data_IF_677482223223
#
_entry.id   IF_677482223223
#
_cell.length_a   1.000
_cell.length_b   1.000
_cell.length_c   1.000
_cell.angle_alpha   90.00
_cell.angle_beta   90.00
_cell.angle_gamma   90.00
#
_symmetry.space_group_name_H-M   'P 1'
#
loop_
_entity.id
_entity.type
_entity.pdbx_description
1 polymer ?
#
# COMPACT_ATOMS: atom_id res chain seq x y z
N UNK A 1 18.38 -52.60 -12.89
CA UNK A 1 18.01 -51.88 -11.18
C UNK A 1 18.50 -50.23 -10.60
N UNK A 2 19.86 -50.33 -11.84
CA UNK A 2 20.27 -48.97 -11.88
C UNK A 2 19.65 -47.72 -12.46
N UNK A 3 19.52 -48.36 -13.54
CA UNK A 3 18.84 -46.97 -14.47
C UNK A 3 17.66 -46.78 -14.01
N UNK A 4 16.57 -47.31 -12.82
CA UNK A 4 15.37 -47.16 -12.43
C UNK A 4 15.64 -46.01 -10.91
N UNK A 5 17.04 -46.31 -10.26
CA UNK A 5 17.66 -45.52 -9.16
C UNK A 5 18.10 -43.98 -9.96
N UNK A 6 18.39 -43.71 -11.26
CA UNK A 6 19.23 -42.93 -11.83
C UNK A 6 17.37 -42.18 -12.21
N UNK A 7 16.50 -43.07 -12.09
CA UNK A 7 15.48 -42.11 -13.24
C UNK A 7 14.31 -41.47 -11.63
N UNK A 8 14.75 -42.23 -10.05
CA UNK A 8 14.03 -41.91 -9.27
C UNK A 8 14.69 -40.61 -8.97
N UNK A 9 16.20 -40.61 -9.07
CA UNK A 9 16.66 -39.47 -8.58
C UNK A 9 16.87 -38.46 -9.23
N UNK A 10 16.45 -38.34 -10.65
CA UNK A 10 15.72 -37.20 -11.60
C UNK A 10 14.78 -36.71 -10.93
N UNK A 11 13.83 -37.54 -10.91
CA UNK A 11 11.88 -37.63 -10.95
C UNK A 11 12.38 -36.64 -9.16
N UNK A 12 13.29 -37.08 -8.59
CA UNK A 12 13.08 -36.46 -7.14
C UNK A 12 14.25 -35.26 -7.35
N UNK A 13 15.08 -34.70 -8.24
CA UNK A 13 15.33 -33.39 -8.26
C UNK A 13 14.43 -32.70 -8.78
N UNK A 14 14.20 -32.68 -10.05
CA UNK A 14 12.61 -32.06 -10.65
C UNK A 14 11.92 -31.55 -9.73
N UNK A 15 11.33 -32.32 -8.65
CA UNK A 15 10.37 -32.03 -8.37
C UNK A 15 10.32 -31.24 -7.13
N UNK A 16 11.81 -31.24 -6.74
CA UNK A 16 12.12 -30.58 -5.40
C UNK A 16 12.80 -28.93 -5.83
N UNK A 17 13.02 -29.67 -7.30
CA UNK A 17 13.75 -27.83 -8.10
C UNK A 17 12.23 -27.16 -8.27
N UNK A 18 11.35 -27.94 -8.77
CA UNK A 18 9.77 -27.13 -9.15
C UNK A 18 9.14 -26.67 -7.48
N UNK A 19 9.61 -27.37 -6.77
CA UNK A 19 8.31 -27.12 -5.51
C UNK A 19 9.13 -26.04 -5.16
N UNK A 20 10.66 -25.69 -5.31
CA UNK A 20 11.50 -24.80 -4.18
C UNK A 20 11.22 -23.31 -5.16
N UNK A 21 10.85 -23.76 -6.44
CA UNK A 21 10.72 -22.66 -7.54
C UNK A 21 9.80 -22.07 -7.31
N UNK A 22 8.66 -23.07 -7.16
CA UNK A 22 6.60 -22.38 -6.82
C UNK A 22 6.84 -21.11 -5.42
N UNK A 23 7.46 -21.82 -4.47
CA UNK A 23 7.76 -21.40 -3.03
C UNK A 23 8.41 -19.98 -3.65
N UNK A 24 9.75 -19.94 -4.45
CA UNK A 24 10.24 -18.76 -4.16
C UNK A 24 9.59 -17.44 -4.82
N UNK A 25 8.70 -18.07 -6.00
CA UNK A 25 7.86 -16.93 -6.76
C UNK A 25 6.92 -16.43 -5.75
N UNK A 26 6.48 -17.42 -4.97
CA UNK A 26 5.24 -16.70 -4.00
C UNK A 26 6.02 -16.22 -3.09
N UNK A 27 7.26 -16.28 -2.56
CA UNK A 27 7.74 -15.23 -1.55
C UNK A 27 7.92 -14.12 -2.42
N UNK A 28 8.41 -13.84 -3.12
CA UNK A 28 8.84 -13.03 -3.83
C UNK A 28 7.44 -12.06 -4.40
N UNK A 29 6.15 -12.31 -4.92
CA UNK A 29 5.46 -12.00 -5.41
C UNK A 29 4.77 -11.18 -3.40
N UNK A 30 4.92 -12.05 -2.82
CA UNK A 30 4.47 -11.61 -1.32
C UNK A 30 5.27 -9.99 -0.96
N UNK A 31 6.70 -9.94 -1.25
CA UNK A 31 7.19 -8.88 -0.88
C UNK A 31 7.61 -7.82 -1.84
N UNK A 32 7.14 -8.16 -3.10
CA UNK A 32 6.60 -7.12 -3.93
C UNK A 32 5.15 -6.39 -3.54
N UNK A 33 4.19 -7.29 -3.37
CA UNK A 33 3.12 -6.66 -3.12
C UNK A 33 3.82 -5.71 -1.36
N UNK A 34 3.90 -6.35 -0.74
CA UNK A 34 4.02 -6.10 0.37
C UNK A 34 4.83 -4.15 0.50
N UNK A 35 5.40 -4.45 -0.56
CA UNK A 35 6.18 -3.31 -0.81
C UNK A 35 5.50 -1.70 -1.56
N UNK A 36 4.54 -2.45 -2.30
CA UNK A 36 3.35 -1.54 -2.97
C UNK A 36 2.45 -1.04 -1.91
N UNK A 37 2.46 -2.15 -0.68
CA UNK A 37 1.26 -1.11 0.31
C UNK A 37 2.34 -0.51 0.82
N UNK A 38 3.04 -0.36 1.55
CA UNK A 38 4.34 0.21 2.08
C UNK A 38 4.07 2.18 1.16
N UNK A 39 4.27 1.55 -0.01
CA UNK A 39 4.36 2.94 -1.16
C UNK A 39 2.72 3.77 -1.11
N UNK A 40 1.65 2.81 -0.94
CA UNK A 40 0.18 3.88 -0.94
C UNK A 40 0.19 3.89 0.67
N UNK A 41 0.42 3.03 1.46
CA UNK A 41 0.56 4.36 2.39
C UNK A 41 1.29 5.78 2.53
N UNK A 42 2.45 5.24 2.23
CA UNK A 42 3.42 6.93 1.81
C UNK A 42 3.03 7.90 0.94
N UNK A 43 2.39 7.13 0.14
CA UNK A 43 1.41 7.97 -0.64
C UNK A 43 0.21 8.91 -0.34
N UNK A 44 -0.82 8.05 0.11
CA UNK A 44 -1.79 8.62 1.63
C UNK A 44 -1.49 9.37 2.16
N UNK A 45 -0.12 9.39 2.95
CA UNK A 45 0.18 10.34 4.15
C UNK A 45 0.51 11.87 3.56
N UNK A 46 1.52 11.33 2.76
CA UNK A 46 1.91 12.83 1.62
C UNK A 46 0.26 13.30 1.21
N UNK A 47 -0.48 13.07 0.78
CA UNK A 47 -1.66 13.68 0.32
C UNK A 47 -2.38 14.29 1.65
N UNK A 48 -2.35 13.65 2.41
CA UNK A 48 -2.87 14.41 3.66
C UNK A 48 -2.39 15.62 4.24
N UNK A 49 -0.77 15.31 3.87
CA UNK A 49 -0.20 16.46 4.49
C UNK A 49 -0.24 17.85 3.54
N UNK A 50 0.01 17.57 2.07
CA UNK A 50 -0.82 18.33 1.21
C UNK A 50 -2.21 19.07 1.46
N UNK A 51 -2.90 18.13 1.82
CA UNK A 51 -4.30 19.11 1.70
C UNK A 51 -4.11 19.59 2.85
N UNK A 52 -3.34 19.55 4.43
CA UNK A 52 -2.88 20.30 5.75
C UNK A 52 -2.76 21.74 4.93
N UNK A 53 -1.78 21.60 3.96
CA UNK A 53 -0.64 22.88 3.69
C UNK A 53 -1.70 23.51 2.66
N UNK A 54 -2.29 22.85 2.24
CA UNK A 54 -3.63 23.80 1.26
C UNK A 54 -4.75 24.43 1.68
N UNK A 55 -5.11 23.93 3.05
CA UNK A 55 -5.54 24.24 3.54
C UNK A 55 -5.24 25.58 4.53
N UNK A 56 -4.00 25.42 5.29
CA UNK A 56 -3.53 26.43 5.43
C UNK A 56 -3.27 27.46 4.84
N UNK A 57 -3.00 27.27 3.33
CA UNK A 57 -2.78 28.91 2.29
C UNK A 57 -3.84 29.46 2.38
N UNK A 58 -5.05 28.77 2.30
CA UNK A 58 -6.64 29.51 2.25
C UNK A 58 -6.27 30.79 3.43
N UNK A 59 -6.00 30.54 4.48
CA UNK A 59 -6.12 31.62 5.28
C UNK A 59 -4.39 32.84 5.42
N UNK A 60 -3.61 32.38 4.74
CA UNK A 60 -2.62 33.73 4.20
C UNK A 60 -3.00 34.29 3.13
N UNK A 61 -2.74 35.73 3.22
CA UNK A 61 -2.05 36.84 2.62
C UNK A 61 -2.39 36.06 0.91
N UNK A 62 -3.17 36.63 -0.24
CA UNK A 62 -3.18 36.41 -1.39
C UNK A 62 -1.45 36.96 -2.21
N UNK A 63 -0.21 37.07 -1.76
CA UNK A 63 0.74 37.07 -2.73
C UNK A 63 1.38 35.97 -3.37
N UNK A 64 1.87 36.55 -4.27
CA UNK A 64 2.54 36.08 -5.74
C UNK A 64 3.20 34.46 -4.99
N UNK A 65 3.94 35.00 -4.09
CA UNK A 65 4.61 33.76 -3.60
C UNK A 65 3.63 32.45 -2.91
N UNK A 66 2.86 32.75 -2.09
CA UNK A 66 1.34 31.95 -1.43
C UNK A 66 1.02 31.17 -3.11
N UNK A 67 0.84 31.85 -4.26
CA UNK A 67 0.42 31.33 -5.39
C UNK A 67 1.14 30.25 -5.85
N UNK A 68 2.03 30.74 -5.82
CA UNK A 68 3.12 29.55 -6.33
C UNK A 68 3.38 28.14 -5.50
N UNK A 69 3.27 28.61 -4.20
CA UNK A 69 3.27 27.50 -3.04
C UNK A 69 2.19 26.82 -3.66
N UNK A 70 0.90 27.81 -3.75
CA UNK A 70 -0.35 26.26 -3.73
C UNK A 70 -0.17 25.76 -4.99
N UNK A 71 0.28 26.53 -6.13
CA UNK A 71 -0.06 25.68 -7.65
C UNK A 71 1.21 24.70 -7.24
N UNK A 72 2.50 24.64 -6.06
CA UNK A 72 3.20 23.20 -6.78
C UNK A 72 2.70 22.44 -5.61
N UNK A 73 1.84 22.68 -4.58
CA UNK A 73 0.85 21.98 -3.64
C UNK A 73 0.06 20.91 -4.20
N UNK A 74 -0.79 21.71 -5.36
CA UNK A 74 -1.28 20.81 -6.28
C UNK A 74 -1.45 19.63 -6.91
N UNK A 75 0.24 20.52 -7.79
CA UNK A 75 1.03 19.68 -8.67
C UNK A 75 1.45 18.27 -8.28
N UNK A 76 1.83 18.49 -6.93
CA UNK A 76 2.38 17.68 -6.14
C UNK A 76 1.29 16.28 -5.75
N UNK A 77 0.07 17.26 -5.55
CA UNK A 77 -1.04 16.35 -4.82
C UNK A 77 -1.77 14.62 -6.15
N UNK A 78 -1.30 15.86 -7.19
CA UNK A 78 -2.04 15.74 -8.79
C UNK A 78 -1.02 13.41 -8.59
N UNK A 79 0.75 14.03 -9.61
CA UNK A 79 1.55 13.04 -8.86
C UNK A 79 1.17 12.46 -7.86
N UNK A 80 0.92 12.61 -7.29
CA UNK A 80 0.65 11.50 -5.65
C UNK A 80 -0.30 10.61 -6.21
N UNK A 81 -1.83 11.61 -6.74
CA UNK A 81 -2.47 10.36 -6.96
C UNK A 81 -2.69 9.70 -8.49
N UNK A 82 -1.75 10.38 -9.34
CA UNK A 82 -1.66 9.04 -10.31
C UNK A 82 -0.49 8.29 -9.97
N UNK A 83 0.45 7.96 -9.09
CA UNK A 83 1.17 7.45 -8.58
C UNK A 83 0.59 6.59 -7.94
N UNK A 84 -0.75 6.54 -7.19
CA UNK A 84 -1.54 5.51 -5.99
C UNK A 84 -2.18 4.57 -7.03
N UNK A 85 -2.73 5.52 -8.49
CA UNK A 85 -3.48 4.35 -8.98
C UNK A 85 -2.31 3.41 -10.06
N UNK A 86 -1.13 3.66 -10.20
CA UNK A 86 -0.04 2.73 -11.15
C UNK A 86 0.11 1.66 -9.69
N UNK A 87 0.52 2.00 -8.55
CA UNK A 87 0.66 1.27 -7.53
C UNK A 87 -0.86 0.42 -7.50
N UNK A 88 -1.94 0.50 -7.48
CA UNK A 88 -3.43 -0.21 -7.00
C UNK A 88 -3.24 -1.27 -8.38
N UNK A 89 -2.75 -0.57 -9.67
CA UNK A 89 -2.95 -1.65 -10.75
C UNK A 89 -2.08 -3.06 -10.73
N UNK A 90 -0.65 -2.63 -10.01
CA UNK A 90 0.23 -3.83 -10.18
C UNK A 90 0.23 -4.43 -8.63
N UNK A 91 -0.98 -4.42 -8.38
CA UNK A 91 -1.49 -5.25 -6.66
C UNK A 91 -2.91 -6.37 -7.56
N UNK A 92 -2.20 -7.85 -7.73
CA UNK A 92 -2.17 -8.41 -8.57
C UNK A 92 -3.38 -10.21 -7.59
N UNK A 93 -2.65 -10.02 -5.75
CA UNK A 93 -3.39 -11.18 -5.59
C UNK A 93 -4.82 -10.87 -5.07
N UNK A 94 -5.52 -11.64 -5.18
CA UNK A 94 -6.83 -11.36 -4.24
C UNK A 94 -6.84 -11.53 -2.72
N UNK A 95 -5.65 -11.43 -2.61
CA UNK A 95 -5.46 -11.02 -0.48
C UNK A 95 -5.88 -9.53 -0.79
N UNK A 96 -5.41 -8.57 -1.91
CA UNK A 96 -5.18 -7.35 -1.42
C UNK A 96 -5.64 -6.67 -2.60
N UNK A 97 -6.94 -7.71 -3.50
CA UNK A 97 -7.81 -6.72 -4.65
C UNK A 97 -8.95 -5.45 -3.52
N UNK A 98 -9.29 -6.32 -2.72
CA UNK A 98 -9.92 -4.72 -2.18
C UNK A 98 -9.49 -3.61 -1.77
N UNK A 99 -7.80 -3.42 -1.23
CA UNK A 99 -6.82 -2.06 -1.70
C UNK A 99 -7.26 -1.96 -2.53
N UNK A 100 -6.16 -2.78 -3.42
CA UNK A 100 -6.45 -2.07 -5.29
C UNK A 100 -7.71 -1.27 -5.64
N UNK A 101 -8.73 -1.85 -5.64
CA UNK A 101 -9.85 -1.53 -6.06
C UNK A 101 -10.34 0.08 -5.23
N UNK A 102 -10.13 -0.31 -4.05
CA UNK A 102 -10.44 1.17 -2.99
C UNK A 102 -9.20 2.81 -3.56
N UNK A 103 -8.11 1.81 -3.35
CA UNK A 103 -7.29 3.06 -3.96
C UNK A 103 -7.11 3.31 -5.64
N UNK A 104 -7.37 2.59 -6.32
CA UNK A 104 -8.17 2.69 -7.55
C UNK A 104 -9.00 4.23 -7.77
N UNK A 105 -10.30 3.68 -7.35
CA UNK A 105 -11.51 4.46 -6.73
C UNK A 105 -10.78 6.12 -6.03
N UNK A 106 -10.00 5.76 -5.13
CA UNK A 106 -9.60 7.46 -4.37
C UNK A 106 -8.43 8.21 -5.23
N UNK A 107 -8.14 7.41 -6.11
CA UNK A 107 -6.82 7.79 -6.93
C UNK A 107 -7.62 8.39 -8.35
N UNK A 108 -8.51 7.87 -8.86
CA UNK A 108 -9.67 8.38 -10.04
C UNK A 108 -10.52 9.58 -9.51
N UNK A 109 -11.24 9.12 -8.80
CA UNK A 109 -12.97 9.65 -8.86
C UNK A 109 -12.66 10.61 -7.39
N UNK A 110 -12.78 12.09 -7.72
CA UNK A 110 -13.21 13.20 -6.89
C UNK A 110 -13.74 12.68 -5.58
N UNK A 111 -14.47 12.26 -6.11
CA UNK A 111 -15.96 12.11 -4.71
C UNK A 111 -15.59 11.37 -4.27
N UNK A 112 -14.51 10.49 -4.11
CA UNK A 112 -14.19 9.59 -3.40
C UNK A 112 -12.90 9.80 -2.59
N UNK A 113 -12.51 11.28 -2.94
CA UNK A 113 -10.85 11.85 -2.18
C UNK A 113 -11.45 12.91 -1.12
N UNK A 114 -11.92 12.14 -0.49
CA UNK A 114 -12.73 12.82 0.87
C UNK A 114 -11.52 12.01 2.28
N UNK A 115 -11.53 12.84 3.28
CA UNK A 115 -10.37 12.06 4.48
C UNK A 115 -11.14 11.22 5.08
N UNK A 116 -12.34 11.18 5.32
CA UNK A 116 -12.44 10.25 5.80
C UNK A 116 -12.12 8.62 5.15
N UNK A 117 -12.37 8.64 3.90
CA UNK A 117 -12.04 7.45 2.79
C UNK A 117 -10.94 7.27 2.70
N UNK A 118 -9.98 8.03 2.33
CA UNK A 118 -8.32 8.43 2.90
C UNK A 118 -7.52 7.45 4.35
N UNK A 119 -8.19 7.86 5.05
CA UNK A 119 -7.96 7.47 6.39
C UNK A 119 -8.87 5.62 6.21
N UNK A 120 -10.21 5.59 5.96
CA UNK A 120 -10.33 4.23 5.83
C UNK A 120 -9.55 3.26 4.77
N UNK A 121 -8.62 4.30 3.82
CA UNK A 121 -8.31 3.17 2.72
C UNK A 121 -6.86 3.13 3.85
N UNK A 122 -6.01 4.17 4.49
CA UNK A 122 -5.09 4.28 5.22
C UNK A 122 -4.64 2.62 6.40
N UNK A 123 -5.64 2.38 7.26
CA UNK A 123 -6.35 1.63 7.66
C UNK A 123 -6.28 -0.10 7.26
N UNK A 124 -7.31 0.19 6.22
CA UNK A 124 -6.66 -1.46 5.73
C UNK A 124 -5.47 -1.66 4.84
N UNK A 125 -4.39 -0.81 4.60
CA UNK A 125 -3.21 -0.85 4.12
C UNK A 125 -2.30 -1.46 5.37
N UNK A 126 -2.71 -0.61 6.43
CA UNK A 126 -1.89 -0.79 7.66
C UNK A 126 -2.28 -2.21 7.86
N UNK A 127 -3.51 -2.79 8.23
CA UNK A 127 -3.78 -4.21 8.45
C UNK A 127 -3.34 -5.50 7.99
N UNK A 128 -3.30 -4.83 6.00
CA UNK A 128 -2.49 -5.88 5.35
C UNK A 128 -1.31 -6.03 5.65
N UNK A 129 -0.53 -5.00 6.11
CA UNK A 129 0.82 -5.50 6.16
C UNK A 129 0.98 -5.89 7.47
N UNK A 130 0.85 -5.55 8.90
CA UNK A 130 1.09 -5.44 10.17
C UNK A 130 -0.29 -5.59 10.75
N UNK A 131 -1.39 -6.59 10.44
CA UNK A 131 -2.73 -6.99 11.17
C UNK A 131 -2.17 -7.80 12.56
N UNK A 132 -1.02 -8.57 12.67
CA UNK A 132 -0.41 -8.52 14.25
C UNK A 132 -0.11 -7.45 15.33
N UNK A 133 0.42 -6.87 14.93
CA UNK A 133 1.18 -5.79 15.43
C UNK A 133 -0.34 -4.83 15.57
N UNK A 134 -1.33 -4.33 15.01
CA UNK A 134 -2.48 -3.78 14.77
C UNK A 134 -3.04 -4.41 16.08
N UNK A 135 -3.47 -5.98 16.10
CA UNK A 135 -4.17 -6.19 17.26
C UNK A 135 -3.84 -6.40 18.29
N UNK A 136 -2.12 -6.43 18.28
CA UNK A 136 -1.54 -6.45 19.96
C UNK A 136 -1.59 -5.24 19.99
N UNK A 137 -1.53 -3.98 19.49
CA UNK A 137 -1.61 -2.72 19.91
C UNK A 137 -3.12 -2.32 20.12
N UNK A 138 -4.29 -2.88 19.62
CA UNK A 138 -5.50 -2.59 20.15
C UNK A 138 -6.04 -3.55 21.28
N UNK A 139 -5.56 -4.57 21.41
CA UNK A 139 -5.40 -4.88 22.70
C UNK A 139 -4.93 -4.70 24.06
N UNK A 140 -3.69 -3.41 23.53
CA UNK A 140 -3.23 -2.71 24.75
C UNK A 140 -3.83 -1.63 25.04
N UNK A 141 -4.18 -0.77 23.72
CA UNK A 141 -4.77 0.24 23.82
C UNK A 141 -6.08 -0.16 25.02
N UNK A 142 -7.33 -1.49 24.68
CA UNK A 142 -8.31 -1.55 25.30
C UNK A 142 -7.92 -1.93 26.83
N UNK A 143 -7.11 -2.44 26.89
CA UNK A 143 -6.57 -3.08 28.19
C UNK A 143 -5.65 -1.85 29.15
N UNK A 144 -5.32 -1.00 28.88
CA UNK A 144 -4.82 0.29 29.31
C UNK A 144 -5.19 1.91 28.24
N UNK A 145 -6.46 2.26 28.48
CA UNK A 145 -6.74 3.16 27.51
C UNK A 145 -6.75 4.61 28.61
N UNK A 146 -5.66 4.58 29.56
CA UNK A 146 -4.94 5.82 30.44
C UNK A 146 -3.72 6.40 29.44
N UNK A 147 -2.83 5.09 28.82
CA UNK A 147 -1.82 4.92 28.18
C UNK A 147 -1.60 5.37 27.00
N UNK A 148 -2.68 5.47 26.71
CA UNK A 148 -2.53 5.52 24.70
C UNK A 148 -4.01 6.98 24.39
#
# INVERSE_FOLDING_TARGET
MEALYIILGAVLALGGGVLTHHVQLYYAQQKEENNLLFEIERSLLEIGGLDSDLNHYKTEPETLDIKAKVARSRQRKSEQLENLHLLAIRIISDKNRNIAVKTTKYSLDKHHRTDDNRYILLKLVQESMNSKLLKQYQKETDSNPKVF
#
